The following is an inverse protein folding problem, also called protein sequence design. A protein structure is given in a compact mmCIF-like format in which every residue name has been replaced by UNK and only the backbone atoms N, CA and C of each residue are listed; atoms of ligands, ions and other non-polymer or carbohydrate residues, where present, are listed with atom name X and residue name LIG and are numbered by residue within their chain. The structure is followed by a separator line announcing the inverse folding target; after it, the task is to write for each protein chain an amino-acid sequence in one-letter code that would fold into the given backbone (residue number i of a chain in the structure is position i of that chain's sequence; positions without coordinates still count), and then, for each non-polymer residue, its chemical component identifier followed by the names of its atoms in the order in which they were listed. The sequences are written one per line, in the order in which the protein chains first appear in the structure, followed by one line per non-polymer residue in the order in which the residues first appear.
data_IF_418892419370
#
_entry.id   IF_418892419370
#
_cell.length_a   1.000
_cell.length_b   1.000
_cell.length_c   1.000
_cell.angle_alpha   90.00
_cell.angle_beta   90.00
_cell.angle_gamma   90.00
#
_symmetry.space_group_name_H-M   'P 1'
#
loop_
_entity.id
_entity.type
_entity.pdbx_description
1 polymer ?
#
# COMPACT_ATOMS: atom_id res chain seq x y z
N UNK A 1 -12.12 -7.53 11.61
CA UNK A 1 -11.45 -8.56 11.07
C UNK A 1 -10.48 -9.87 12.59
N UNK A 2 -9.97 -8.94 13.30
CA UNK A 2 -9.16 -9.23 14.38
C UNK A 2 -10.17 -10.92 15.29
N UNK A 3 -11.42 -10.38 15.53
CA UNK A 3 -12.45 -11.36 16.13
C UNK A 3 -12.18 -12.73 15.00
N UNK A 4 -12.60 -12.65 13.57
CA UNK A 4 -12.42 -13.61 12.60
C UNK A 4 -11.57 -14.45 12.44
N UNK A 5 -10.18 -14.10 12.81
CA UNK A 5 -8.98 -14.71 12.49
C UNK A 5 -8.34 -15.34 13.54
N UNK A 6 -9.18 -15.12 14.46
CA UNK A 6 -8.50 -16.02 15.76
C UNK A 6 -9.13 -17.76 15.69
N UNK A 7 -7.75 -18.25 16.20
CA UNK A 7 -8.38 -19.94 15.92
C UNK A 7 -7.63 -20.37 14.57
N UNK A 8 -7.77 -19.66 12.94
CA UNK A 8 -7.73 -19.74 12.19
C UNK A 8 -6.14 -20.75 11.93
N UNK A 9 -6.53 -21.93 11.05
CA UNK A 9 -4.77 -22.06 10.76
C UNK A 9 -3.66 -20.61 9.74
N UNK A 10 -3.01 -20.65 10.22
CA UNK A 10 -2.25 -19.75 9.49
C UNK A 10 -1.97 -19.78 7.79
N UNK A 11 -1.68 -21.36 7.41
CA UNK A 11 -1.56 -22.23 6.32
C UNK A 11 -2.67 -21.91 5.28
N UNK A 12 -4.34 -22.30 6.09
CA UNK A 12 -5.48 -21.41 5.64
C UNK A 12 -5.41 -20.38 5.40
N UNK A 13 -4.83 -19.16 6.02
CA UNK A 13 -5.13 -17.70 5.18
C UNK A 13 -4.31 -17.74 4.06
N UNK A 14 -3.02 -17.97 4.01
CA UNK A 14 -1.99 -18.33 3.08
C UNK A 14 -2.87 -19.09 1.56
N UNK A 15 -3.39 -20.22 1.59
CA UNK A 15 -4.40 -21.20 0.68
C UNK A 15 -5.12 -19.93 -0.16
N UNK A 16 -6.00 -19.60 0.96
CA UNK A 16 -7.11 -18.51 0.44
C UNK A 16 -6.39 -16.68 -0.19
N UNK A 17 -5.64 -16.74 0.43
CA UNK A 17 -4.63 -15.57 -0.12
C UNK A 17 -3.94 -15.42 -1.46
N UNK A 18 -3.41 -17.22 -1.95
CA UNK A 18 -3.14 -16.88 -3.08
C UNK A 18 -4.53 -17.19 -3.94
N UNK A 19 -5.06 -18.01 -3.89
CA UNK A 19 -6.48 -17.62 -4.28
C UNK A 19 -7.56 -16.29 -4.68
N UNK A 20 -6.88 -15.15 -4.10
CA UNK A 20 -7.41 -14.30 -4.15
C UNK A 20 -6.89 -13.30 -4.64
N UNK A 21 -5.53 -14.04 -4.98
CA UNK A 21 -4.05 -13.14 -5.45
C UNK A 21 -4.37 -13.46 -7.07
N UNK A 22 -4.46 -14.91 -7.34
CA UNK A 22 -4.95 -15.15 -8.56
C UNK A 22 -5.84 -14.69 -9.44
N UNK A 23 -7.63 -14.80 -8.42
CA UNK A 23 -8.45 -13.66 -9.09
C UNK A 23 -8.34 -12.38 -9.11
N UNK A 24 -7.84 -11.42 -8.91
CA UNK A 24 -7.42 -10.29 -8.68
C UNK A 24 -6.30 -9.97 -9.47
N UNK A 25 -5.30 -10.69 -9.97
CA UNK A 25 -4.39 -10.06 -10.47
C UNK A 25 -4.67 -9.54 -12.02
N UNK A 26 -5.58 -9.53 -12.73
CA UNK A 26 -5.91 -9.15 -13.57
C UNK A 26 -6.81 -7.99 -13.86
N UNK A 27 -7.66 -7.70 -12.77
CA UNK A 27 -8.78 -6.52 -11.99
C UNK A 27 -7.26 -5.61 -11.51
N UNK A 28 -6.38 -4.84 -11.90
CA UNK A 28 -5.70 -4.33 -11.30
C UNK A 28 -6.31 -2.73 -12.07
N UNK A 29 -6.35 -2.10 -11.26
CA UNK A 29 -6.39 -0.57 -12.01
C UNK A 29 -5.08 0.04 -13.07
N UNK A 30 -4.89 0.32 -14.05
CA UNK A 30 -4.80 0.47 -15.17
C UNK A 30 -3.51 1.88 -14.69
N UNK A 31 -3.90 2.67 -14.04
CA UNK A 31 -2.57 3.64 -13.57
C UNK A 31 -2.12 2.64 -12.71
N UNK A 32 -2.54 1.97 -12.14
CA UNK A 32 -1.27 1.86 -10.75
C UNK A 32 -0.43 0.97 -11.44
N UNK A 33 -1.17 -0.43 -12.00
CA UNK A 33 -0.56 -1.15 -12.92
C UNK A 33 0.46 -0.91 -13.86
N UNK A 34 0.53 0.29 -14.62
CA UNK A 34 1.37 0.71 -15.95
C UNK A 34 2.02 1.79 -15.06
N UNK A 35 2.18 2.47 -13.69
CA UNK A 35 3.25 3.25 -12.84
C UNK A 35 3.82 1.89 -12.38
N UNK A 36 3.75 1.11 -11.87
CA UNK A 36 4.38 0.08 -11.47
C UNK A 36 5.89 -0.80 -11.91
N UNK A 37 4.96 -0.98 -13.72
CA UNK A 37 5.47 -1.40 -14.63
C UNK A 37 7.13 -0.68 -14.99
N UNK A 38 6.77 0.99 -15.04
CA UNK A 38 7.26 1.86 -15.50
C UNK A 38 8.73 1.68 -14.24
N UNK A 39 8.15 1.82 -12.83
CA UNK A 39 9.41 2.39 -11.63
C UNK A 39 9.92 0.93 -11.36
N UNK A 40 9.67 -0.06 -11.30
CA UNK A 40 10.15 -1.48 -11.21
C UNK A 40 11.30 -1.68 -11.46
N UNK A 41 12.01 -1.02 -12.54
CA UNK A 41 13.41 -0.91 -13.16
C UNK A 41 14.41 -0.26 -12.37
N UNK A 42 13.69 1.16 -12.01
CA UNK A 42 14.84 1.96 -11.79
C UNK A 42 14.35 2.31 -10.04
N UNK A 43 13.52 1.83 -9.47
CA UNK A 43 12.84 2.38 -7.60
C UNK A 43 12.76 1.02 -7.25
N UNK A 44 13.28 0.95 -5.76
CA UNK A 44 12.66 0.43 -5.05
C UNK A 44 11.62 0.04 -4.81
N UNK A 45 10.25 -0.62 -5.25
CA UNK A 45 9.26 -0.68 -4.79
C UNK A 45 8.82 -1.55 -3.44
N UNK A 46 8.13 -0.27 -2.49
CA UNK A 46 7.73 -0.85 -0.84
C UNK A 46 6.02 -0.72 -1.06
N UNK A 47 5.45 -1.66 -0.47
CA UNK A 47 3.88 -1.73 -0.03
C UNK A 47 4.20 -1.62 1.45
N UNK A 48 3.18 -0.63 2.04
CA UNK A 48 2.72 -0.56 3.44
C UNK A 48 0.80 -0.71 3.10
N UNK A 49 0.58 -1.50 4.29
CA UNK A 49 -0.44 -1.75 3.98
C UNK A 49 -0.98 -2.18 5.92
N UNK A 50 -1.96 -1.71 6.03
CA UNK A 50 -3.02 -1.93 7.41
C UNK A 50 -3.82 -3.41 6.59
N UNK A 51 -4.11 -4.20 6.12
CA UNK A 51 -3.85 -5.65 5.89
C UNK A 51 -2.95 -6.84 6.18
N UNK A 52 -3.98 -7.75 6.72
CA UNK A 52 -2.78 -8.65 7.12
C UNK A 52 -1.60 -9.21 6.00
N UNK A 53 -0.15 -9.24 6.81
CA UNK A 53 0.72 -9.61 5.85
C UNK A 53 0.80 -11.19 5.19
N UNK A 54 -0.10 -12.26 5.39
CA UNK A 54 -0.31 -13.42 4.85
C UNK A 54 -1.38 -13.06 3.53
N UNK A 55 -2.06 -11.79 3.28
CA UNK A 55 -2.77 -11.05 2.39
C UNK A 55 -1.93 -10.60 1.05
N UNK A 56 -1.20 -9.30 1.68
CA UNK A 56 -0.45 -8.09 1.14
C UNK A 56 0.76 -8.84 0.45
N UNK A 57 1.23 -9.83 1.16
CA UNK A 57 2.95 -10.42 0.86
C UNK A 57 2.84 -10.89 -0.69
N UNK A 58 1.88 -11.81 -0.74
CA UNK A 58 1.46 -12.81 -2.17
C UNK A 58 1.31 -11.62 -3.20
N UNK A 59 0.26 -11.17 -3.35
CA UNK A 59 -0.06 -10.09 -4.05
C UNK A 59 1.00 -9.06 -4.44
N UNK A 60 1.68 -8.72 -3.44
CA UNK A 60 3.12 -7.44 -3.85
C UNK A 60 3.99 -8.31 -4.38
N UNK A 61 4.38 -9.62 -3.93
CA UNK A 61 4.66 -10.34 -4.59
C UNK A 61 5.09 -10.63 -5.96
N UNK A 62 3.83 -11.03 -6.51
CA UNK A 62 3.26 -10.76 -7.91
C UNK A 62 3.14 -9.94 -8.57
N UNK A 63 3.53 -8.79 -8.02
CA UNK A 63 3.84 -7.55 -8.75
C UNK A 63 4.61 -7.14 -8.88
N UNK A 64 5.73 -7.51 -8.56
CA UNK A 64 7.64 -7.41 -8.20
C UNK A 64 7.60 -6.34 -7.14
N UNK A 65 7.00 -6.58 -6.03
CA UNK A 65 7.85 -5.31 -4.62
C UNK A 65 8.78 -5.86 -4.31
N UNK A 66 9.47 -5.38 -3.57
CA UNK A 66 10.90 -5.62 -3.21
C UNK A 66 11.26 -5.91 -1.67
N UNK A 67 9.91 -4.93 -1.35
CA UNK A 67 9.55 -5.55 0.33
C UNK A 67 8.21 -4.66 0.78
N UNK A 68 7.55 -5.67 1.88
CA UNK A 68 6.16 -5.33 2.18
C UNK A 68 6.41 -5.32 3.79
N UNK A 69 5.71 -4.28 4.31
CA UNK A 69 5.18 -3.89 5.86
C UNK A 69 4.24 -3.99 5.96
N UNK A 70 3.36 -5.08 6.19
CA UNK A 70 1.99 -5.24 6.57
C UNK A 70 1.60 -5.37 8.23
N UNK A 71 0.07 -5.53 8.12
CA UNK A 71 0.01 -5.92 9.99
C UNK A 71 0.34 -7.46 10.23
N UNK A 72 0.93 -7.78 10.76
CA UNK A 72 1.43 -8.86 11.31
C UNK A 72 0.68 -9.54 12.22
N UNK A 73 -0.42 -10.52 12.29
CA UNK A 73 -0.44 -11.53 13.08
C UNK A 73 0.25 -12.20 14.54
N UNK A 74 -0.32 -12.07 15.29
CA UNK A 74 0.57 -13.30 16.41
C UNK A 74 -0.26 -14.82 16.04
N UNK A 75 1.08 -15.73 16.22
CA UNK A 75 0.35 -17.15 15.60
C UNK A 75 1.30 -17.66 17.62
N UNK A 76 0.05 -18.72 17.19
CA UNK A 76 0.62 -19.76 18.28
C UNK A 76 1.10 -20.94 18.23
N UNK A 77 2.35 -21.26 18.87
CA UNK A 77 3.21 -22.31 18.04
C UNK A 77 3.97 -22.26 16.97
N UNK A 78 3.28 -21.39 15.97
CA UNK A 78 3.25 -21.67 14.37
C UNK A 78 2.31 -21.64 13.60
N UNK A 79 1.06 -21.83 14.12
CA UNK A 79 -0.17 -22.70 14.14
C UNK A 79 -1.27 -21.82 13.63
N UNK A 80 -1.53 -21.31 14.58
CA UNK A 80 -3.09 -20.56 14.66
C UNK A 80 -3.04 -19.12 14.99
N UNK A 81 -3.55 -18.72 14.56
CA UNK A 81 -3.77 -16.92 14.53
C UNK A 81 -4.21 -17.00 16.19
N UNK A 82 -3.42 -15.55 16.83
CA UNK A 82 -4.33 -15.67 18.68
C UNK A 82 -5.32 -14.49 18.31
N UNK A 83 -5.20 -13.77 17.68
CA UNK A 83 -6.20 -12.74 16.87
C UNK A 83 -5.33 -11.30 17.94
N UNK A 84 -3.99 -11.37 18.36
CA UNK A 84 -3.19 -10.66 18.85
C UNK A 84 -2.68 -9.65 17.22
N UNK A 85 -2.04 -8.26 17.54
CA UNK A 85 -1.58 -7.53 16.40
C UNK A 85 -0.05 -7.52 16.74
N UNK A 86 0.82 -7.90 16.14
CA UNK A 86 2.55 -7.79 16.68
C UNK A 86 2.75 -6.37 15.93
N UNK A 87 3.72 -5.38 16.51
CA UNK A 87 4.35 -3.84 15.88
C UNK A 87 3.00 -3.43 15.23
N UNK A 88 1.96 -2.98 16.26
CA UNK A 88 0.95 -2.49 15.49
C UNK A 88 1.18 -0.77 15.37
N UNK A 89 2.20 -0.54 16.84
CA UNK A 89 2.93 0.61 16.31
C UNK A 89 3.73 1.09 15.32
N UNK A 90 4.49 0.09 14.43
CA UNK A 90 4.82 0.05 13.64
C UNK A 90 4.24 0.58 12.33
N UNK A 91 2.96 -0.22 11.87
CA UNK A 91 2.71 0.21 11.26
C UNK A 91 1.63 1.47 10.89
N UNK A 92 1.18 1.96 12.41
CA UNK A 92 -0.24 2.81 12.64
C UNK A 92 0.45 4.40 11.91
N UNK A 93 1.77 4.44 11.85
CA UNK A 93 2.81 5.51 10.84
C UNK A 93 3.30 5.21 9.50
N UNK A 94 2.69 5.40 8.52
CA UNK A 94 3.47 5.10 7.26
C UNK A 94 4.51 6.01 7.18
N UNK A 95 4.54 6.70 7.29
CA UNK A 95 5.77 7.62 7.35
C UNK A 95 7.12 7.29 7.53
N UNK A 96 7.39 6.56 9.42
CA UNK A 96 8.17 6.57 9.90
C UNK A 96 8.57 5.11 9.36
N UNK A 97 7.44 4.09 8.70
CA UNK A 97 8.02 2.55 7.98
C UNK A 97 8.96 2.91 6.61
N UNK A 98 8.33 4.23 5.73
CA UNK A 98 9.46 4.30 4.75
C UNK A 98 10.68 5.04 5.30
N UNK A 99 10.81 5.86 6.46
CA UNK A 99 12.32 6.59 6.84
C UNK A 99 12.84 4.95 7.00
N UNK A 100 12.31 4.15 7.38
CA UNK A 100 12.79 2.72 8.30
C UNK A 100 13.50 1.69 7.01
N UNK A 101 12.60 2.01 5.70
CA UNK A 101 12.67 1.36 5.07
C UNK A 101 14.04 2.17 3.83
N UNK A 102 13.98 3.59 3.83
CA UNK A 102 15.10 4.09 3.26
C UNK A 102 16.35 4.18 4.00
N UNK A 103 16.41 4.01 5.51
CA UNK A 103 17.69 4.20 6.31
C UNK A 103 18.10 2.62 6.06
N UNK A 104 17.26 1.51 6.13
CA UNK A 104 17.51 0.04 6.82
C UNK A 104 18.25 -0.38 4.73
N UNK A 105 17.58 0.43 4.02
CA UNK A 105 18.31 -0.48 2.49
C UNK A 105 19.16 0.37 1.81
N UNK A 106 19.90 1.86 2.67
CA UNK A 106 20.77 2.45 1.87
C UNK A 106 19.88 3.26 0.74
N UNK A 107 18.96 4.00 0.91
CA UNK A 107 17.76 4.47 -0.74
C UNK A 107 18.24 6.01 -0.55
N UNK A 108 17.36 6.86 -1.31
CA UNK A 108 17.19 8.26 -1.41
C UNK A 108 15.76 8.25 -1.95
N UNK A 109 15.11 9.14 -1.04
CA UNK A 109 14.03 9.51 -1.95
C UNK A 109 13.63 10.58 -2.73
N UNK A 110 15.05 11.01 -3.01
CA UNK A 110 15.25 11.70 -4.63
C UNK A 110 14.54 10.90 -5.55
N UNK A 111 13.37 11.53 -6.49
CA UNK A 111 13.05 11.07 -7.43
C UNK A 111 11.65 10.00 -6.90
N UNK A 112 11.22 9.83 -5.64
CA UNK A 112 10.67 9.02 -5.07
C UNK A 112 9.37 9.37 -5.33
N UNK A 113 8.24 8.61 -5.47
CA UNK A 113 7.11 8.34 -5.73
C UNK A 113 6.24 6.98 -4.42
N UNK A 114 5.19 8.54 -4.39
CA UNK A 114 4.21 7.75 -3.45
C UNK A 114 2.33 7.84 -3.83
N UNK A 115 1.71 6.69 -3.63
CA UNK A 115 0.66 6.80 -3.62
C UNK A 115 -0.21 6.07 -2.63
N UNK A 116 -1.14 7.04 -2.60
CA UNK A 116 -2.33 6.60 -1.40
C UNK A 116 -3.73 6.64 -1.66
N UNK A 117 -4.62 6.36 -1.03
CA UNK A 117 -5.91 6.53 -1.00
C UNK A 117 -6.94 7.22 -0.05
N UNK A 118 -5.95 6.98 0.96
CA UNK A 118 -6.99 7.63 2.32
C UNK A 118 -5.86 8.63 3.36
N UNK A 119 -6.58 9.21 4.40
CA UNK A 119 -5.65 10.19 4.90
C UNK A 119 -4.89 9.69 5.70
N UNK A 120 -4.66 8.15 6.31
CA UNK A 120 -3.90 7.47 6.83
C UNK A 120 -2.18 6.90 5.97
N UNK A 121 -2.56 7.82 4.43
CA UNK A 121 -2.07 7.92 3.78
C UNK A 121 -0.70 9.07 3.73
N UNK A 122 -0.85 10.03 4.41
CA UNK A 122 -0.90 11.82 4.55
C UNK A 122 0.65 11.47 4.61
N UNK A 123 1.10 10.65 5.82
CA UNK A 123 2.25 10.89 6.69
C UNK A 123 4.02 10.01 5.76
N UNK A 124 3.28 9.29 4.81
CA UNK A 124 4.03 8.59 3.71
C UNK A 124 3.97 9.86 2.42
N UNK A 125 3.23 10.26 2.00
CA UNK A 125 2.97 10.93 1.02
C UNK A 125 3.63 12.41 1.52
N UNK A 126 4.24 13.03 2.43
CA UNK A 126 5.03 14.15 2.72
C UNK A 126 6.23 14.07 2.36
N UNK A 127 6.39 12.62 2.75
CA UNK A 127 8.12 12.44 2.56
C UNK A 127 8.41 12.14 1.05
N UNK A 128 7.52 12.11 0.41
CA UNK A 128 7.98 11.37 -1.13
C UNK A 128 8.43 12.98 -2.13
N UNK A 129 8.68 13.09 -2.98
CA UNK A 129 8.94 14.13 -3.91
C UNK A 129 7.83 14.37 -5.25
N UNK A 130 6.92 12.73 -5.15
CA UNK A 130 6.09 13.28 -6.15
C UNK A 130 5.12 12.18 -5.45
N UNK A 131 3.76 12.93 -4.76
CA UNK A 131 2.58 12.30 -4.04
C UNK A 131 1.61 12.62 -4.66
N UNK A 132 0.49 11.00 -5.26
CA UNK A 132 -0.20 10.94 -6.03
C UNK A 132 -1.40 10.50 -4.87
N UNK A 133 -2.83 11.01 -5.10
CA UNK A 133 -3.84 11.24 -4.21
C UNK A 133 -4.61 9.95 -5.48
N UNK A 134 -4.54 8.22 -5.50
CA UNK A 134 -5.34 7.42 -6.19
C UNK A 134 -6.25 7.47 -5.59
N UNK A 135 -7.70 7.54 -6.24
CA UNK A 135 -8.89 7.00 -5.58
C UNK A 135 -9.31 7.55 -4.36
N UNK A 136 -9.08 9.06 -3.78
CA UNK A 136 -8.49 9.67 -2.55
C UNK A 136 -9.99 9.42 -1.76
N UNK A 137 -10.15 8.84 -0.32
CA UNK A 137 -10.98 9.86 0.72
C UNK A 137 -11.12 11.21 0.51
N UNK A 138 -12.32 11.32 0.75
CA UNK A 138 -12.86 12.54 0.78
C UNK A 138 -11.55 13.51 1.83
N UNK A 139 -10.96 13.07 2.61
CA UNK A 139 -10.05 13.49 3.98
C UNK A 139 -8.64 13.85 2.91
N UNK A 140 -8.25 12.91 2.43
CA UNK A 140 -7.29 12.92 1.75
C UNK A 140 -6.94 13.61 0.36
N UNK A 141 -8.32 13.34 -0.78
CA UNK A 141 -8.50 14.87 -1.71
C UNK A 141 -8.76 15.87 -1.15
N UNK A 142 -9.14 16.49 -0.10
CA UNK A 142 -9.09 18.04 0.09
C UNK A 142 -7.85 18.30 0.63
N UNK A 143 -7.02 17.08 1.28
CA UNK A 143 -5.47 17.64 1.56
C UNK A 143 -4.49 17.43 0.31
N UNK A 144 -4.87 16.76 -0.48
CA UNK A 144 -4.18 16.28 -2.39
C UNK A 144 -4.01 18.05 -2.62
N UNK A 145 -5.43 18.17 -2.87
CA UNK A 145 -5.79 19.48 -3.54
C UNK A 145 -5.12 20.97 -2.91
N UNK A 146 -5.28 21.02 -1.19
CA UNK A 146 -4.75 22.36 -0.74
C UNK A 146 -3.08 21.69 -0.64
N UNK A 147 -2.71 21.05 -1.03
CA UNK A 147 -0.98 21.03 -1.02
C UNK A 147 -0.43 21.23 -2.13
N UNK A 148 -1.11 20.91 -3.44
CA UNK A 148 -0.90 21.00 -4.49
C UNK A 148 -0.23 19.52 -5.39
N UNK A 149 -0.69 18.43 -4.64
CA UNK A 149 -0.65 16.98 -4.60
C UNK A 149 -1.29 16.78 -6.15
N UNK A 150 -0.78 15.70 -7.15
CA UNK A 150 -1.74 15.05 -7.94
C UNK A 150 -2.64 13.79 -7.31
N UNK A 151 -3.65 14.09 -7.73
CA UNK A 151 -5.22 13.35 -8.06
C UNK A 151 -5.23 12.39 -9.40
N UNK A 152 -5.05 11.59 -8.79
CA UNK A 152 -6.05 10.81 -10.06
C UNK A 152 -7.04 10.34 -9.54
N UNK A 153 -8.20 9.76 -10.71
CA UNK A 153 -9.62 8.86 -10.65
C UNK A 153 -9.66 7.96 -11.59
N UNK A 154 -9.43 6.50 -10.89
CA UNK A 154 -9.75 5.84 -12.33
C UNK A 154 -11.56 4.94 -11.85
N UNK A 155 -12.28 4.91 -12.99
CA UNK A 155 -13.56 4.17 -12.72
C UNK A 155 -13.41 3.64 -13.89
N UNK A 156 -13.66 2.32 -13.90
CA UNK A 156 -14.15 1.82 -15.22
C UNK A 156 -12.55 2.08 -15.83
N UNK A 157 -13.03 2.51 -17.43
CA UNK A 157 -12.46 2.41 -18.41
C UNK A 157 -11.81 3.80 -18.67
N UNK A 158 -12.28 4.37 -17.77
CA UNK A 158 -11.73 6.37 -17.39
C UNK A 158 -10.80 6.57 -16.70
N UNK A 159 -9.44 7.05 -16.98
CA UNK A 159 -8.56 7.74 -15.28
C UNK A 159 -8.96 9.50 -15.79
N UNK A 160 -9.18 10.05 -14.85
CA UNK A 160 -9.50 11.49 -14.85
C UNK A 160 -8.05 11.89 -13.71
N UNK A 161 -7.46 12.62 -14.25
CA UNK A 161 -6.04 13.58 -13.52
C UNK A 161 -6.60 14.84 -13.15
N UNK A 162 -7.11 14.93 -12.05
CA UNK A 162 -7.61 16.46 -11.48
C UNK A 162 -6.27 16.79 -10.94
N UNK A 163 -5.46 18.35 -11.69
CA UNK A 163 -4.66 19.06 -11.31
C UNK A 163 -5.33 19.67 -10.22
N UNK A 164 -4.38 20.45 -9.77
CA UNK A 164 -5.27 21.56 -8.41
C UNK A 164 -4.76 22.93 -9.15
N UNK A 165 -5.55 23.17 -9.62
CA UNK A 165 -5.24 25.00 -9.82
C UNK A 165 -4.88 25.46 -11.17
N UNK A 166 -5.45 24.88 -12.45
CA UNK A 166 -5.62 25.71 -13.25
C UNK A 166 -7.10 26.40 -13.40
N UNK A 167 -7.64 27.31 -13.05
CA UNK A 167 -9.12 27.87 -13.64
C UNK A 167 -9.17 27.96 -15.03
N UNK A 168 -9.87 27.66 -15.67
CA UNK A 168 -10.72 27.29 -17.11
C UNK A 168 -10.23 28.64 -17.91
#
# INVERSE_FOLDING_TARGET
YRKHIKGVRRADVWKVAGRVVDFHQVRLYRFTRDLIKKLRRTHYLLAISHSPYEVVAPFAKSLGFDKVYAQVYEVDKGVRFTGRVLYEDVISNKGRVVRRAVAKNNLTLEGSVGVGDTESDIPLLKLVERPIAFNPSRKLYRYAQKHGWEVVVERKDVIYSLTPGRPP
#
